data_IF_080992187903
#
_entry.id   IF_080992187903
#
_cell.length_a   1.000
_cell.length_b   1.000
_cell.length_c   1.000
_cell.angle_alpha   90.00
_cell.angle_beta   90.00
_cell.angle_gamma   90.00
#
_symmetry.space_group_name_H-M   'P 1'
#
loop_
_entity.id
_entity.type
_entity.pdbx_description
1 polymer ?
#
# COMPACT_ATOMS: atom_id res chain seq x y z
N UNK A 1 -7.39 5.67 15.78
CA UNK A 1 -8.12 7.00 15.78
C UNK A 1 -7.09 7.47 14.51
N UNK A 2 -8.06 7.96 13.54
CA UNK A 2 -7.55 8.40 12.15
C UNK A 2 -7.96 9.75 12.00
N UNK A 3 -6.97 10.24 11.18
CA UNK A 3 -6.51 11.64 10.94
C UNK A 3 -7.88 12.52 10.92
N UNK A 4 -8.70 12.03 10.82
CA UNK A 4 -10.15 12.45 10.22
C UNK A 4 -10.67 12.75 11.59
N UNK A 5 -10.74 11.58 12.85
CA UNK A 5 -11.45 11.40 13.98
C UNK A 5 -10.72 12.52 14.68
N UNK A 6 -9.29 13.42 14.54
CA UNK A 6 -8.68 14.41 15.08
C UNK A 6 -8.91 16.07 14.34
N UNK A 7 -9.42 15.85 13.29
CA UNK A 7 -9.79 16.71 12.39
C UNK A 7 -8.75 17.08 11.59
N UNK A 8 -7.49 16.41 11.27
CA UNK A 8 -6.37 17.20 10.31
C UNK A 8 -6.71 16.30 9.27
N UNK A 9 -7.33 17.75 8.39
CA UNK A 9 -7.63 17.51 6.95
C UNK A 9 -6.73 17.85 6.22
N UNK A 10 -4.99 18.32 6.61
CA UNK A 10 -3.75 18.71 5.85
C UNK A 10 -3.52 16.98 5.41
N UNK A 11 -2.90 17.54 4.02
CA UNK A 11 -2.27 15.95 2.97
C UNK A 11 -0.78 16.64 2.96
N UNK A 12 0.14 15.67 3.94
CA UNK A 12 1.45 15.53 3.66
C UNK A 12 1.72 15.04 2.30
N UNK A 13 2.69 16.12 1.90
CA UNK A 13 3.52 15.96 0.08
C UNK A 13 4.62 14.53 0.32
N UNK A 14 3.86 13.54 -0.82
CA UNK A 14 5.25 12.67 -0.86
C UNK A 14 6.12 13.21 -1.94
N UNK A 15 7.32 13.26 -1.27
CA UNK A 15 8.53 14.07 -1.86
C UNK A 15 9.45 13.58 -2.19
N UNK A 16 9.64 12.41 -1.60
CA UNK A 16 10.62 11.41 -1.83
C UNK A 16 10.92 10.48 -2.73
N UNK A 17 11.91 9.73 -3.35
CA UNK A 17 12.06 8.46 -4.13
C UNK A 17 11.17 6.92 -4.01
N UNK A 18 11.88 6.67 -2.22
CA UNK A 18 11.32 5.46 -1.54
C UNK A 18 10.10 5.61 -0.59
N UNK A 19 9.18 4.83 -0.66
CA UNK A 19 7.83 4.57 0.35
C UNK A 19 9.02 4.62 1.87
N UNK A 20 9.75 4.71 2.03
CA UNK A 20 10.26 4.34 3.32
C UNK A 20 10.68 5.96 3.91
N UNK A 21 11.19 6.34 3.05
CA UNK A 21 10.83 8.17 3.01
C UNK A 21 9.65 8.66 3.47
N UNK A 22 9.05 8.42 2.31
CA UNK A 22 7.99 8.84 2.48
C UNK A 22 6.85 8.62 3.70
N UNK A 23 6.58 7.24 3.89
CA UNK A 23 6.55 6.71 5.56
C UNK A 23 6.78 7.40 6.65
N UNK A 24 8.14 7.67 7.09
CA UNK A 24 9.15 8.30 7.75
C UNK A 24 8.45 10.08 7.63
N UNK A 25 8.63 10.47 6.31
CA UNK A 25 7.95 12.02 6.29
C UNK A 25 6.85 12.33 6.83
N UNK A 26 5.99 11.29 6.39
CA UNK A 26 4.16 11.61 6.85
C UNK A 26 4.36 11.45 8.63
N UNK A 27 4.81 10.16 9.27
CA UNK A 27 4.91 9.55 10.64
C UNK A 27 5.12 10.77 11.21
N UNK A 28 6.01 11.72 11.04
CA UNK A 28 6.52 12.73 11.49
C UNK A 28 6.09 14.17 11.71
N UNK A 29 5.13 14.54 10.35
CA UNK A 29 4.61 15.37 10.18
C UNK A 29 3.12 15.38 10.83
N UNK A 30 2.51 14.22 10.93
CA UNK A 30 1.51 13.85 11.44
C UNK A 30 1.36 13.94 13.02
N UNK A 31 2.38 13.38 12.88
CA UNK A 31 2.55 13.13 14.71
C UNK A 31 2.84 14.50 15.56
N UNK A 32 3.58 15.90 14.55
CA UNK A 32 3.70 17.03 15.32
C UNK A 32 2.41 17.60 15.01
N UNK A 33 1.71 17.32 14.32
CA UNK A 33 0.15 18.37 14.06
C UNK A 33 -0.49 17.51 15.50
N UNK A 34 -0.24 15.64 15.33
CA UNK A 34 -1.85 15.67 16.17
C UNK A 34 -1.08 15.28 17.97
N UNK A 35 -0.05 15.91 18.05
CA UNK A 35 1.19 15.48 19.36
C UNK A 35 0.74 13.93 19.88
N UNK A 36 0.29 13.13 19.10
CA UNK A 36 0.16 11.95 19.46
C UNK A 36 1.37 10.70 18.61
N UNK A 37 1.38 9.75 19.45
CA UNK A 37 2.19 8.68 18.62
C UNK A 37 1.30 8.47 17.53
N UNK A 38 2.38 8.41 15.92
CA UNK A 38 1.65 8.33 14.93
C UNK A 38 2.27 7.31 14.11
N UNK A 39 1.53 6.37 13.64
CA UNK A 39 1.85 5.18 12.31
C UNK A 39 1.62 5.56 11.03
N UNK A 40 2.72 5.82 10.12
CA UNK A 40 2.44 5.82 8.70
C UNK A 40 2.55 5.24 7.78
N UNK A 41 1.99 4.74 7.22
CA UNK A 41 2.51 3.82 5.85
C UNK A 41 2.72 4.15 4.51
N UNK A 42 3.00 3.87 3.72
CA UNK A 42 3.78 4.10 2.37
C UNK A 42 4.05 3.05 1.82
N UNK A 43 3.28 2.63 0.61
CA UNK A 43 3.42 1.61 -0.51
C UNK A 43 3.79 2.00 -2.36
N UNK A 44 4.88 0.71 -2.39
CA UNK A 44 5.62 0.83 -3.34
C UNK A 44 5.16 -0.93 -3.78
N UNK A 45 5.00 -0.66 -5.67
CA UNK A 45 4.90 -2.14 -6.12
C UNK A 45 5.46 -2.34 -7.47
N UNK A 46 5.80 -3.69 -7.45
CA UNK A 46 6.88 -4.05 -8.77
C UNK A 46 5.65 -5.71 -8.88
N UNK A 47 6.29 -5.76 -10.77
CA UNK A 47 6.03 -6.94 -10.84
C UNK A 47 6.10 -7.70 -12.04
N UNK A 48 6.35 -9.21 -11.29
CA UNK A 48 7.52 -10.07 -12.69
C UNK A 48 6.77 -9.97 -13.93
N UNK A 49 6.04 -8.87 -14.54
CA UNK A 49 5.23 -8.98 -16.13
C UNK A 49 6.06 -7.33 -16.86
N UNK A 50 5.99 -6.62 -15.84
CA UNK A 50 6.42 -5.49 -16.79
C UNK A 50 7.45 -5.38 -16.59
N UNK A 51 8.59 -4.86 -17.62
CA UNK A 51 10.02 -4.47 -17.95
C UNK A 51 10.59 -3.79 -16.58
N UNK A 52 11.78 -3.53 -16.16
CA UNK A 52 12.10 -2.84 -15.27
C UNK A 52 11.47 -1.15 -15.13
N UNK A 53 11.84 -0.44 -16.59
CA UNK A 53 11.79 1.04 -16.65
C UNK A 53 10.69 1.26 -16.69
N UNK A 54 9.59 -0.08 -16.65
CA UNK A 54 8.21 0.36 -16.62
C UNK A 54 7.53 0.05 -15.24
N UNK A 55 8.35 -0.38 -14.23
CA UNK A 55 7.64 -0.74 -12.98
C UNK A 55 7.10 0.53 -12.21
N UNK A 56 5.73 0.47 -11.78
CA UNK A 56 5.59 1.22 -10.99
C UNK A 56 5.84 2.32 -9.75
N UNK A 57 6.47 1.31 -9.07
CA UNK A 57 7.32 1.87 -7.54
C UNK A 57 6.49 2.52 -6.82
N UNK A 58 6.94 3.14 -6.36
CA UNK A 58 5.62 4.19 -5.31
C UNK A 58 4.77 5.33 -6.26
N UNK A 59 5.01 5.01 -7.77
CA UNK A 59 3.71 6.06 -8.20
C UNK A 59 2.71 5.36 -8.93
N UNK A 60 2.34 4.37 -8.02
CA UNK A 60 1.36 3.46 -8.32
C UNK A 60 -0.18 4.24 -9.21
N UNK A 61 -0.56 5.57 -8.48
CA UNK A 61 -1.53 6.12 -8.66
C UNK A 61 -1.29 7.30 -9.82
N UNK A 62 0.22 7.43 -9.83
CA UNK A 62 0.94 8.66 -11.15
C UNK A 62 1.55 7.27 -12.21
N UNK A 63 1.22 6.19 -12.28
CA UNK A 63 2.14 5.32 -13.28
C UNK A 63 2.11 5.66 -14.43
N UNK A 64 2.89 5.53 -15.17
CA UNK A 64 3.15 6.08 -16.94
C UNK A 64 3.08 7.54 -16.82
N UNK A 65 4.30 8.16 -15.77
CA UNK A 65 4.69 9.32 -16.09
C UNK A 65 3.54 10.50 -16.18
N UNK A 66 2.45 9.76 -15.44
CA UNK A 66 1.40 11.28 -15.09
C UNK A 66 1.67 12.42 -13.91
N UNK A 67 1.76 13.14 -14.46
CA UNK A 67 1.85 14.58 -12.85
C UNK A 67 0.73 14.25 -11.89
N UNK A 68 -0.12 14.18 -12.72
CA UNK A 68 -1.81 13.84 -12.12
C UNK A 68 -1.92 12.61 -11.56
N UNK A 69 -2.70 12.77 -10.18
CA UNK A 69 -3.01 10.82 -9.31
C UNK A 69 -4.34 10.79 -10.43
N UNK A 70 -4.08 9.27 -11.10
CA UNK A 70 -5.19 8.92 -11.54
C UNK A 70 -6.40 8.55 -10.44
N UNK A 71 -7.58 8.65 -11.43
CA UNK A 71 -8.77 7.84 -10.25
C UNK A 71 -8.61 7.05 -9.90
N UNK A 72 -9.72 6.10 -9.85
CA UNK A 72 -10.03 4.63 -9.28
C UNK A 72 -9.98 3.94 -10.31
N UNK A 73 -11.16 4.63 -11.31
CA UNK A 73 -11.54 4.29 -12.71
C UNK A 73 -10.00 4.08 -13.60
N UNK A 74 -9.35 4.87 -13.53
CA UNK A 74 -8.32 5.37 -14.38
C UNK A 74 -7.16 4.30 -14.17
N UNK A 75 -6.97 4.19 -12.87
CA UNK A 75 -6.06 2.99 -12.63
C UNK A 75 -6.53 1.55 -12.88
N UNK A 76 -7.39 1.42 -12.72
CA UNK A 76 -8.30 -0.28 -13.18
C UNK A 76 -7.94 -0.04 -14.83
N UNK A 77 -8.32 1.16 -15.50
CA UNK A 77 -8.29 0.89 -17.06
C UNK A 77 -7.27 0.64 -17.33
N UNK A 78 -5.71 1.25 -17.02
CA UNK A 78 -4.49 1.43 -17.19
C UNK A 78 -4.15 -0.11 -16.76
N UNK A 79 -4.36 -0.85 -15.70
CA UNK A 79 -3.85 -1.88 -15.29
C UNK A 79 -4.48 -3.29 -16.27
N UNK A 80 -5.88 -2.96 -17.10
CA UNK A 80 -6.07 -4.19 -18.10
C UNK A 80 -5.70 -3.79 -19.01
N UNK A 81 -5.56 -2.98 -19.10
CA UNK A 81 -4.48 -2.68 -20.80
C UNK A 81 -3.11 -3.30 -20.60
N UNK A 82 -2.57 -2.90 -19.69
CA UNK A 82 -1.21 -3.55 -19.20
C UNK A 82 -1.21 -5.44 -19.53
N UNK A 83 -3.01 -5.93 -18.29
CA UNK A 83 -2.94 -7.12 -18.60
C UNK A 83 -2.91 -8.14 -20.13
N UNK A 84 -3.18 -7.37 -21.40
CA UNK A 84 -4.01 -7.87 -22.17
C UNK A 84 -1.99 -7.23 -23.18
N UNK A 85 -1.26 -6.31 -22.90
CA UNK A 85 -0.04 -6.25 -23.25
C UNK A 85 0.84 -6.97 -23.20
N UNK A 86 0.62 -7.31 -21.46
CA UNK A 86 1.67 -8.20 -21.28
C UNK A 86 0.80 -9.71 -21.03
N UNK A 87 0.44 -10.75 -21.98
CA UNK A 87 -0.06 -11.69 -21.72
C UNK A 87 0.48 -12.91 -21.07
N UNK A 88 1.60 -13.14 -20.36
CA UNK A 88 1.94 -14.12 -19.54
C UNK A 88 1.08 -14.56 -18.57
N UNK A 89 1.71 -15.75 -18.41
CA UNK A 89 0.93 -16.14 -17.16
C UNK A 89 1.12 -16.05 -15.91
N UNK A 90 0.70 -16.34 -14.76
CA UNK A 90 0.86 -15.66 -13.26
C UNK A 90 1.12 -14.59 -13.12
N UNK A 91 1.09 -14.04 -13.63
CA UNK A 91 1.07 -12.31 -13.09
C UNK A 91 0.83 -12.29 -11.48
N UNK A 92 2.19 -11.62 -10.89
CA UNK A 92 2.21 -11.62 -9.83
C UNK A 92 2.83 -9.29 -9.58
N UNK A 93 1.93 -9.48 -8.29
CA UNK A 93 2.12 -7.93 -8.25
C UNK A 93 3.23 -7.97 -6.40
N UNK A 94 4.36 -7.54 -6.09
CA UNK A 94 5.18 -7.60 -5.04
C UNK A 94 5.02 -6.09 -4.68
N UNK A 95 4.09 -5.91 -3.61
CA UNK A 95 3.67 -4.95 -2.47
C UNK A 95 5.03 -4.91 -1.45
N UNK A 96 5.25 -3.69 -1.27
CA UNK A 96 6.35 -3.29 -0.39
C UNK A 96 5.87 -2.19 0.34
N UNK A 97 5.29 -2.20 1.52
CA UNK A 97 4.98 -1.63 2.81
C UNK A 97 5.80 -1.26 3.47
N UNK A 98 6.13 0.34 3.46
CA UNK A 98 6.96 0.62 4.59
C UNK A 98 5.94 1.21 5.47
N UNK A 99 6.47 0.41 7.15
CA UNK A 99 5.56 1.68 8.21
C UNK A 99 6.46 2.68 8.86
N UNK A 100 6.13 3.31 9.27
CA UNK A 100 6.80 4.16 10.35
C UNK A 100 6.06 4.81 11.17
N UNK A 101 6.92 4.81 12.30
CA UNK A 101 6.31 4.89 14.06
C UNK A 101 6.88 6.59 13.96
N UNK A 102 6.61 7.69 14.64
CA UNK A 102 7.16 8.65 15.40
C UNK A 102 6.69 8.93 17.07
N UNK A 103 7.09 9.32 17.92
CA UNK A 103 6.85 9.50 19.11
C UNK A 103 6.74 11.16 19.45
N UNK A 104 6.13 12.37 19.36
CA UNK A 104 6.37 13.62 19.40
C UNK A 104 7.14 14.34 20.92
N UNK A 105 6.82 12.96 22.12
CA UNK A 105 6.97 14.15 22.96
C UNK A 105 8.71 13.03 22.74
N UNK A 106 9.45 12.19 22.82
CA UNK A 106 10.99 12.24 22.97
C UNK A 106 11.60 11.99 21.54
N UNK A 107 10.70 12.72 20.70
CA UNK A 107 11.34 12.48 19.68
C UNK A 107 11.80 11.36 18.20
N UNK A 108 11.60 9.87 19.00
CA UNK A 108 11.76 8.80 18.71
C UNK A 108 10.72 8.55 17.42
N UNK A 109 11.74 7.67 16.50
CA UNK A 109 10.92 7.20 15.34
C UNK A 109 11.54 5.62 15.31
N UNK A 110 11.13 4.65 14.31
CA UNK A 110 11.16 3.66 14.07
C UNK A 110 10.29 3.15 12.56
N UNK A 111 11.00 2.61 12.11
CA UNK A 111 10.25 1.73 10.59
C UNK A 111 10.46 0.15 10.22
N UNK A 112 9.92 -0.57 9.53
CA UNK A 112 9.73 -2.00 9.39
C UNK A 112 9.31 -1.72 7.69
N UNK A 113 9.89 -2.80 7.05
CA UNK A 113 9.36 -3.32 5.71
C UNK A 113 8.65 -4.65 5.55
N UNK A 114 7.12 -4.70 4.86
CA UNK A 114 6.45 -5.70 4.64
C UNK A 114 6.45 -6.02 3.26
N UNK A 115 6.47 -7.25 2.90
CA UNK A 115 6.45 -7.82 1.86
C UNK A 115 5.24 -8.74 1.52
N UNK A 116 4.12 -8.23 0.62
CA UNK A 116 2.93 -9.01 0.22
C UNK A 116 3.26 -9.06 -1.13
N UNK A 117 2.37 -10.37 -1.43
CA UNK A 117 2.44 -11.46 -2.63
C UNK A 117 0.73 -10.75 -3.63
N UNK A 118 0.63 -10.40 -4.54
CA UNK A 118 -0.61 -10.31 -4.68
C UNK A 118 -0.71 -11.08 -6.29
N UNK A 119 -1.73 -11.49 -6.64
CA UNK A 119 -1.64 -11.80 -8.07
C UNK A 119 -2.54 -12.05 -9.05
N UNK A 120 -2.72 -11.45 -10.64
CA UNK A 120 -3.31 -10.86 -11.45
C UNK A 120 -5.04 -12.06 -11.57
N UNK A 121 -5.85 -11.70 -11.65
CA UNK A 121 -7.31 -12.29 -11.48
C UNK A 121 -7.75 -12.56 -13.16
N UNK A 122 -8.21 -13.65 -13.51
CA UNK A 122 -8.67 -13.60 -14.62
C UNK A 122 -10.00 -12.99 -15.40
N UNK A 123 -10.70 -12.63 -13.93
CA UNK A 123 -12.22 -12.55 -14.36
C UNK A 123 -12.10 -10.73 -12.99
N UNK A 124 -12.60 -10.23 -13.62
CA UNK A 124 -12.20 -8.46 -13.06
C UNK A 124 -13.72 -9.21 -12.01
N UNK A 125 -13.52 -8.48 -10.72
CA UNK A 125 -14.47 -8.12 -9.38
C UNK A 125 -15.46 -6.56 -10.68
N UNK A 126 -17.05 -6.67 -10.82
CA UNK A 126 -17.86 -5.99 -10.70
C UNK A 126 -18.18 -5.14 -9.22
N UNK A 127 -17.40 -5.09 -8.23
CA UNK A 127 -17.62 -4.11 -7.31
C UNK A 127 -16.01 -3.45 -7.09
N UNK A 128 -16.36 -2.37 -6.32
CA UNK A 128 -15.37 -1.52 -6.29
C UNK A 128 -15.22 -0.87 -4.92
N UNK A 129 -13.89 -0.60 -4.39
CA UNK A 129 -13.33 -0.48 -2.86
C UNK A 129 -13.08 1.13 -3.36
N UNK A 130 -13.66 2.19 -2.86
CA UNK A 130 -12.93 3.91 -3.41
C UNK A 130 -11.40 3.91 -2.47
N UNK A 131 -10.95 4.43 -3.28
CA UNK A 131 -9.61 4.54 -2.55
C UNK A 131 -8.41 2.76 -2.78
N UNK A 132 -9.35 2.05 -3.24
CA UNK A 132 -8.40 0.57 -3.20
C UNK A 132 -9.29 0.32 -4.86
N UNK A 133 -8.52 0.35 -5.56
CA UNK A 133 -8.77 0.22 -6.97
C UNK A 133 -8.56 -1.34 -7.52
N UNK A 134 -7.25 -1.51 -7.56
CA UNK A 134 -6.57 -2.68 -7.13
C UNK A 134 -7.15 -3.87 -6.76
N UNK A 135 -8.02 -3.88 -5.86
CA UNK A 135 -8.78 -4.81 -5.02
C UNK A 135 -9.42 -5.68 -6.12
N UNK A 136 -10.35 -4.70 -6.98
CA UNK A 136 -10.80 -5.66 -8.15
C UNK A 136 -10.43 -6.76 -9.73
N UNK A 137 -9.04 -6.10 -9.20
CA UNK A 137 -8.44 -6.80 -10.10
C UNK A 137 -7.34 -7.82 -10.06
N UNK A 138 -7.06 -7.59 -8.74
CA UNK A 138 -5.89 -8.45 -8.08
C UNK A 138 -6.80 -9.85 -6.74
N UNK A 139 -6.06 -10.73 -6.41
CA UNK A 139 -6.14 -11.74 -5.77
C UNK A 139 -5.07 -11.98 -4.67
N UNK A 140 -5.38 -12.45 -3.44
CA UNK A 140 -4.33 -12.53 -2.25
C UNK A 140 -3.09 -13.79 -2.52
N UNK A 141 -3.96 -14.65 -3.52
CA UNK A 141 -3.93 -16.06 -3.76
C UNK A 141 -3.53 -16.30 -5.32
N UNK A 142 -2.77 -17.09 -5.58
CA UNK A 142 -2.61 -17.46 -7.17
C UNK A 142 -3.72 -18.18 -7.51
N UNK A 143 -4.88 -17.86 -8.58
CA UNK A 143 -5.62 -18.40 -9.34
C UNK A 143 -7.36 -18.30 -8.49
N UNK A 144 -6.95 -17.48 -7.60
CA UNK A 144 -8.35 -17.05 -6.82
C UNK A 144 -9.23 -16.28 -7.37
N UNK A 145 -10.09 -15.84 -6.47
CA UNK A 145 -10.96 -14.63 -6.87
C UNK A 145 -10.22 -13.15 -6.80
N UNK A 146 -11.09 -12.17 -6.84
CA UNK A 146 -10.58 -10.93 -6.62
C UNK A 146 -10.39 -10.32 -4.73
N UNK A 147 -9.84 -9.69 -4.09
CA UNK A 147 -9.82 -9.46 -2.89
C UNK A 147 -11.34 -8.96 -2.35
N UNK A 148 -12.03 -8.41 -3.65
CA UNK A 148 -13.59 -8.21 -3.17
C UNK A 148 -14.76 -9.08 -3.26
N UNK A 149 -14.29 -10.17 -3.62
CA UNK A 149 -14.89 -11.36 -4.18
C UNK A 149 -14.38 -12.46 -2.56
N UNK A 150 -13.53 -12.25 -2.32
CA UNK A 150 -12.88 -13.23 -1.14
C UNK A 150 -13.36 -13.13 0.06
N UNK A 151 -13.29 -14.14 0.55
CA UNK A 151 -13.49 -14.63 1.75
C UNK A 151 -13.28 -13.95 3.15
N UNK A 152 -14.11 -13.34 4.07
CA UNK A 152 -13.70 -12.02 4.55
C UNK A 152 -12.44 -12.65 5.62
N UNK A 153 -12.51 -13.75 6.28
CA UNK A 153 -12.00 -14.85 7.46
C UNK A 153 -10.80 -15.16 7.29
N UNK A 154 -10.66 -15.88 5.59
CA UNK A 154 -9.66 -16.24 5.05
C UNK A 154 -8.79 -15.56 4.69
N UNK A 155 -9.03 -13.89 3.98
CA UNK A 155 -8.65 -12.77 3.99
C UNK A 155 -7.92 -12.22 5.39
N UNK A 156 -8.49 -12.01 6.14
CA UNK A 156 -8.34 -11.50 7.65
C UNK A 156 -7.29 -12.33 8.14
N UNK A 157 -7.19 -13.83 7.98
CA UNK A 157 -5.89 -14.78 8.30
C UNK A 157 -4.64 -14.38 7.32
N UNK A 158 -5.07 -14.28 6.25
CA UNK A 158 -3.26 -14.12 5.61
C UNK A 158 -2.87 -12.81 5.65
N UNK A 159 -3.38 -11.57 6.17
CA UNK A 159 -3.01 -10.72 6.28
C UNK A 159 -2.43 -10.18 8.19
N UNK A 160 -3.17 -11.05 8.98
CA UNK A 160 -2.48 -11.66 10.06
C UNK A 160 -1.20 -11.83 9.64
N UNK A 161 -0.94 -12.98 9.04
CA UNK A 161 0.53 -13.50 8.20
C UNK A 161 0.91 -12.75 7.71
N UNK A 162 0.74 -12.19 6.79
CA UNK A 162 1.71 -10.88 6.48
C UNK A 162 2.31 -10.34 7.19
N UNK A 163 1.60 -9.28 8.05
CA UNK A 163 1.43 -8.15 8.53
C UNK A 163 2.43 -8.63 10.22
N UNK A 164 2.45 -9.81 10.63
CA UNK A 164 3.06 -10.10 11.69
C UNK A 164 4.39 -10.01 12.18
N UNK A 165 5.20 -9.64 11.29
CA UNK A 165 6.40 -9.49 11.88
C UNK A 165 6.58 -7.74 11.80
N UNK A 166 5.49 -6.76 11.10
CA UNK A 166 5.51 -5.31 11.58
C UNK A 166 4.36 -5.02 13.01
N UNK A 167 3.45 -6.04 13.29
CA UNK A 167 3.25 -5.61 14.89
C UNK A 167 4.40 -6.29 15.96
N UNK A 168 5.34 -7.58 15.54
CA UNK A 168 6.19 -7.27 16.20
C UNK A 168 7.26 -6.46 16.84
N UNK A 169 7.62 -5.78 15.69
CA UNK A 169 8.29 -4.37 15.31
C UNK A 169 7.85 -3.06 16.29
N UNK A 170 6.55 -3.06 15.87
CA UNK A 170 5.61 -2.00 16.23
C UNK A 170 5.70 -2.11 17.82
N UNK A 171 4.94 -3.46 18.70
CA UNK A 171 5.09 -3.62 19.82
C UNK A 171 6.39 -3.09 20.63
N UNK A 172 7.74 -3.85 20.01
CA UNK A 172 8.92 -3.85 20.82
C UNK A 172 8.75 -2.34 20.61
N UNK A 173 8.76 -1.30 19.64
CA UNK A 173 9.21 -0.17 19.50
C UNK A 173 8.11 0.85 20.69
N UNK A 174 7.13 0.40 20.89
CA UNK A 174 5.97 1.05 22.11
C UNK A 174 6.96 0.62 23.26
N UNK A 175 6.79 -0.06 23.70
CA UNK A 175 8.00 -0.83 24.91
C UNK A 175 8.74 0.41 25.54
N UNK A 176 9.81 0.68 23.86
CA UNK A 176 10.79 1.13 24.44
C UNK A 176 10.73 3.09 24.72
N UNK A 177 9.37 3.44 23.85
CA UNK A 177 9.06 4.46 23.84
C UNK A 177 7.76 4.96 24.11
#
# INVERSE_FOLDING_TARGET
>A
MSLLDLGIAEKVDEIFETNSENAIHKAIAYGKMSGRITLAIDEAVTTNFLPENEQPGVYVRRFGGNKKELTDREVVDVWKKLYVQYPQKNKKFIWNFAAAFFNPENLSKGSCLVNQSSYAVEKFSKRKTTGYPMSAIMSPVKGGKSYLEFDEKKLWAIEQENFKGFLDVFDSWLRDN
#
